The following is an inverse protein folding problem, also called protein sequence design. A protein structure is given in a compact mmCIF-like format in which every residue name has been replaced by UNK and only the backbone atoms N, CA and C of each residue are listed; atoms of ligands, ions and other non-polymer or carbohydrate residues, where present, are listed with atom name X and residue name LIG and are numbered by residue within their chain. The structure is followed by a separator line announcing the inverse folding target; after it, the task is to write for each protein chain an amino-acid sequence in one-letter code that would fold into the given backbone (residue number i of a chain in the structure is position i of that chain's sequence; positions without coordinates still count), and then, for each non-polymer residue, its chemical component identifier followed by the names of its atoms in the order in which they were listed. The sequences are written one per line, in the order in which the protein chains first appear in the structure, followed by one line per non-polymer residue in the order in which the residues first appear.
data_IF_623505624670
#
_entry.id   IF_623505624670
#
_cell.length_a   1.000
_cell.length_b   1.000
_cell.length_c   1.000
_cell.angle_alpha   90.00
_cell.angle_beta   90.00
_cell.angle_gamma   90.00
#
_symmetry.space_group_name_H-M   'P 1'
#
loop_
_entity.id
_entity.type
_entity.pdbx_description
1 polymer ?
#
# COMPACT_ATOMS: atom_id res chain seq x y z
N UNK A 1 37.15 74.42 -54.23
CA UNK A 1 36.32 73.43 -53.18
C UNK A 1 36.64 72.64 -53.18
N UNK A 2 37.65 71.76 -52.54
CA UNK A 2 38.11 70.62 -52.20
C UNK A 2 37.32 69.95 -51.53
N UNK A 3 35.77 68.68 -52.17
CA UNK A 3 35.40 67.81 -51.75
C UNK A 3 36.20 66.63 -51.68
N UNK A 4 36.08 66.45 -50.03
CA UNK A 4 37.18 65.04 -49.23
C UNK A 4 36.15 63.59 -49.98
N UNK A 5 36.94 62.59 -50.50
CA UNK A 5 36.51 61.52 -50.58
C UNK A 5 35.95 60.77 -49.69
N UNK A 6 34.76 59.74 -49.60
CA UNK A 6 34.10 59.44 -48.33
C UNK A 6 34.84 58.34 -48.16
N UNK A 7 34.78 57.80 -46.71
CA UNK A 7 35.68 56.85 -46.02
C UNK A 7 35.50 55.57 -46.96
N UNK A 8 36.32 54.73 -46.99
CA UNK A 8 35.62 53.61 -47.70
C UNK A 8 35.78 52.73 -45.86
N UNK A 9 34.70 51.94 -46.76
CA UNK A 9 34.12 51.43 -45.30
C UNK A 9 34.76 50.19 -44.90
N UNK A 10 35.86 50.16 -43.63
CA UNK A 10 36.55 48.82 -43.77
C UNK A 10 35.74 47.69 -43.41
N UNK A 11 36.81 46.83 -43.95
CA UNK A 11 36.61 45.17 -44.81
C UNK A 11 36.20 44.33 -43.60
N UNK A 12 36.75 44.49 -42.54
CA UNK A 12 36.35 44.08 -41.22
C UNK A 12 34.90 43.72 -40.98
N UNK A 13 34.07 44.84 -41.79
CA UNK A 13 32.42 45.34 -41.10
C UNK A 13 31.69 44.30 -42.09
N UNK A 14 32.00 43.68 -43.30
CA UNK A 14 31.69 42.87 -44.60
C UNK A 14 31.81 41.74 -43.96
N UNK A 15 32.72 41.29 -43.47
CA UNK A 15 32.63 39.85 -42.94
C UNK A 15 32.39 39.14 -41.84
N UNK A 16 32.33 40.72 -40.77
CA UNK A 16 31.22 40.20 -39.47
C UNK A 16 29.94 40.13 -40.16
N UNK A 17 29.31 41.11 -40.65
CA UNK A 17 28.00 40.74 -41.06
C UNK A 17 27.56 39.51 -41.72
N UNK A 18 28.43 38.84 -42.80
CA UNK A 18 28.47 37.63 -43.48
C UNK A 18 28.88 36.20 -42.50
N UNK A 19 29.51 36.38 -41.27
CA UNK A 19 29.66 35.39 -40.36
C UNK A 19 28.42 34.98 -39.07
N UNK A 20 27.83 36.76 -39.57
CA UNK A 20 26.52 36.54 -37.95
C UNK A 20 25.49 36.18 -38.92
N UNK A 21 25.38 36.22 -40.37
CA UNK A 21 24.11 35.91 -41.39
C UNK A 21 24.28 34.47 -41.58
N UNK A 22 25.51 33.80 -41.66
CA UNK A 22 25.62 32.18 -41.82
C UNK A 22 25.18 31.79 -40.28
N UNK A 23 25.47 32.23 -39.14
CA UNK A 23 24.91 31.82 -38.05
C UNK A 23 23.60 31.45 -37.68
N UNK A 24 22.97 32.88 -37.96
CA UNK A 24 21.55 33.09 -38.22
C UNK A 24 20.82 31.78 -38.67
N UNK A 25 21.53 31.18 -40.19
CA UNK A 25 21.07 30.63 -40.95
C UNK A 25 20.84 28.72 -40.68
N UNK A 26 22.42 28.93 -39.53
CA UNK A 26 22.41 27.62 -39.15
C UNK A 26 21.63 27.30 -38.01
N UNK A 27 21.41 28.23 -36.77
CA UNK A 27 20.72 28.47 -36.14
C UNK A 27 19.02 27.98 -36.16
N UNK A 28 18.65 28.74 -37.58
CA UNK A 28 16.87 28.67 -37.97
C UNK A 28 17.25 26.86 -38.50
N UNK A 29 17.95 26.25 -39.31
CA UNK A 29 17.99 25.00 -39.87
C UNK A 29 18.23 23.87 -38.67
N UNK A 30 19.18 24.27 -37.49
CA UNK A 30 18.93 23.63 -36.63
C UNK A 30 18.01 23.39 -35.49
N UNK A 31 17.19 24.53 -35.36
CA UNK A 31 15.62 24.69 -34.97
C UNK A 31 14.77 23.66 -35.63
N UNK A 32 14.75 24.01 -37.12
CA UNK A 32 13.57 23.45 -38.16
C UNK A 32 13.92 22.00 -37.92
N UNK A 33 14.83 21.21 -37.80
CA UNK A 33 15.45 20.03 -38.03
C UNK A 33 14.99 19.35 -36.12
N UNK A 34 14.75 20.39 -35.56
CA UNK A 34 14.85 19.74 -34.02
C UNK A 34 13.19 19.96 -34.03
N UNK A 35 12.31 20.76 -34.42
CA UNK A 35 10.81 19.93 -34.77
C UNK A 35 10.25 19.34 -35.75
N UNK A 36 10.99 19.02 -36.56
CA UNK A 36 10.87 17.97 -37.78
C UNK A 36 11.10 16.90 -36.90
N UNK A 37 12.09 16.65 -35.79
CA UNK A 37 12.03 15.12 -35.32
C UNK A 37 10.91 15.36 -34.09
N UNK A 38 10.75 16.39 -32.70
CA UNK A 38 9.79 16.32 -31.95
C UNK A 38 8.49 16.08 -32.83
N UNK A 39 8.15 16.36 -34.31
CA UNK A 39 7.05 16.64 -34.71
C UNK A 39 6.52 14.57 -34.89
N UNK A 40 8.30 14.06 -35.72
CA UNK A 40 8.34 12.88 -35.41
C UNK A 40 8.16 11.77 -34.45
N UNK A 41 8.57 12.51 -33.51
CA UNK A 41 8.24 11.57 -31.99
C UNK A 41 6.76 11.71 -31.68
N UNK A 42 6.13 12.84 -31.42
CA UNK A 42 5.04 12.95 -31.57
C UNK A 42 3.98 11.87 -32.15
N UNK A 43 4.29 11.72 -33.69
CA UNK A 43 3.43 11.01 -34.62
C UNK A 43 3.79 9.75 -33.97
N UNK A 44 5.05 8.99 -33.74
CA UNK A 44 5.62 7.51 -33.46
C UNK A 44 4.29 6.99 -32.42
N UNK A 45 4.74 8.22 -30.97
CA UNK A 45 3.77 7.84 -30.04
C UNK A 45 1.97 7.93 -30.02
N UNK A 46 2.01 8.74 -31.13
CA UNK A 46 0.04 8.52 -31.39
C UNK A 46 -0.25 7.19 -31.83
N UNK A 47 0.99 6.60 -32.54
CA UNK A 47 0.93 5.07 -33.59
C UNK A 47 0.75 4.15 -32.30
N UNK A 48 1.85 3.84 -31.49
CA UNK A 48 1.76 3.07 -30.74
C UNK A 48 0.36 3.34 -29.92
N UNK A 49 -0.15 4.40 -29.13
CA UNK A 49 -1.13 4.52 -28.36
C UNK A 49 -2.45 4.23 -28.93
N UNK A 50 -2.67 4.37 -30.87
CA UNK A 50 -3.50 3.58 -31.66
C UNK A 50 -3.01 2.01 -31.34
N UNK A 51 -2.10 1.27 -31.56
CA UNK A 51 -2.20 0.05 -31.67
C UNK A 51 -2.54 -0.48 -30.00
N UNK A 52 -2.46 0.21 -29.16
CA UNK A 52 -2.51 -0.27 -27.97
C UNK A 52 -4.09 -0.73 -27.52
N UNK A 53 -4.73 0.60 -27.98
CA UNK A 53 -6.13 1.05 -27.87
C UNK A 53 -7.55 -0.14 -28.73
N UNK A 54 -6.51 -0.31 -30.38
CA UNK A 54 -6.91 -1.65 -30.76
C UNK A 54 -6.86 -3.33 -30.29
N UNK A 55 -5.65 -3.19 -29.58
CA UNK A 55 -5.43 -4.36 -29.12
C UNK A 55 -6.10 -4.20 -27.21
N UNK A 56 -6.58 -3.41 -27.04
CA UNK A 56 -7.41 -3.43 -25.62
C UNK A 56 -9.04 -3.57 -25.87
N UNK A 57 -9.52 -2.69 -27.49
CA UNK A 57 -10.54 -3.60 -27.98
C UNK A 57 -10.90 -4.69 -28.07
N UNK A 58 -9.86 -5.65 -28.63
CA UNK A 58 -10.06 -6.93 -29.03
C UNK A 58 -10.26 -7.56 -27.98
N UNK A 59 -9.30 -7.36 -26.48
CA UNK A 59 -9.22 -8.25 -25.84
C UNK A 59 -10.94 -7.69 -24.84
N UNK A 60 -11.56 -7.01 -24.93
CA UNK A 60 -12.58 -6.02 -24.57
C UNK A 60 -13.92 -7.38 -25.43
N UNK A 61 -13.43 -7.54 -26.26
CA UNK A 61 -14.20 -8.25 -27.66
C UNK A 61 -14.22 -9.55 -26.99
N UNK A 62 -13.32 -10.13 -26.76
CA UNK A 62 -13.03 -11.68 -26.22
C UNK A 62 -13.81 -11.74 -25.06
N UNK A 63 -13.74 -10.62 -24.01
CA UNK A 63 -14.15 -10.74 -22.89
C UNK A 63 -15.74 -10.93 -22.74
N UNK A 64 -16.29 -10.27 -23.16
CA UNK A 64 -17.77 -10.45 -23.75
C UNK A 64 -18.36 -11.77 -24.37
N UNK A 65 -17.54 -12.43 -25.25
CA UNK A 65 -17.44 -13.55 -25.86
C UNK A 65 -17.82 -14.84 -24.32
N UNK A 66 -16.83 -14.46 -23.84
CA UNK A 66 -16.13 -15.64 -23.06
C UNK A 66 -17.86 -15.42 -21.69
N UNK A 67 -17.87 -13.78 -21.47
CA UNK A 67 -19.38 -13.67 -20.38
C UNK A 67 -20.39 -14.22 -21.21
N UNK A 68 -20.85 -14.53 -22.36
CA UNK A 68 -21.89 -14.66 -23.17
C UNK A 68 -22.02 -16.53 -22.76
N UNK A 69 -21.18 -16.67 -22.89
CA UNK A 69 -20.87 -18.44 -23.19
C UNK A 69 -20.75 -18.86 -21.58
N UNK A 70 -20.77 -17.89 -21.14
CA UNK A 70 -20.89 -18.80 -19.47
C UNK A 70 -21.81 -18.11 -19.00
N UNK A 71 -22.95 -17.29 -19.50
CA UNK A 71 -24.76 -16.71 -19.23
C UNK A 71 -25.14 -17.74 -19.80
N UNK A 72 -24.90 -18.32 -21.39
CA UNK A 72 -25.52 -19.62 -21.84
C UNK A 72 -25.66 -20.98 -21.44
N UNK A 73 -24.49 -21.44 -21.03
CA UNK A 73 -24.02 -22.48 -19.61
C UNK A 73 -24.64 -22.05 -18.46
N UNK A 74 -24.83 -21.29 -17.93
CA UNK A 74 -25.70 -20.89 -16.66
C UNK A 74 -26.95 -21.22 -16.83
N UNK A 75 -27.49 -21.02 -18.20
CA UNK A 75 -28.87 -20.84 -18.12
C UNK A 75 -29.09 -22.42 -18.57
N UNK A 76 -28.59 -23.06 -19.52
CA UNK A 76 -28.67 -24.66 -19.55
C UNK A 76 -28.40 -25.47 -18.57
N UNK A 77 -27.80 -25.03 -17.37
CA UNK A 77 -27.31 -25.60 -16.20
C UNK A 77 -29.10 -25.36 -15.46
N UNK A 78 -29.40 -24.44 -15.46
CA UNK A 78 -31.08 -24.16 -14.66
C UNK A 78 -32.11 -24.70 -15.88
N UNK A 79 -31.93 -25.13 -17.11
CA UNK A 79 -32.57 -25.33 -17.69
C UNK A 79 -32.73 -27.04 -17.20
N UNK A 80 -31.51 -27.70 -17.02
CA UNK A 80 -31.25 -29.29 -16.44
C UNK A 80 -32.04 -29.45 -15.03
N UNK A 81 -31.43 -28.78 -14.78
CA UNK A 81 -32.50 -28.45 -12.74
C UNK A 81 -33.98 -28.61 -13.03
N UNK A 82 -34.18 -27.55 -13.87
CA UNK A 82 -36.09 -27.19 -14.00
C UNK A 82 -36.11 -28.59 -14.56
N UNK A 83 -35.92 -29.09 -16.23
CA UNK A 83 -36.48 -30.66 -16.23
C UNK A 83 -36.15 -31.49 -15.88
N UNK A 84 -35.05 -31.55 -14.07
CA UNK A 84 -35.07 -32.93 -13.76
C UNK A 84 -35.82 -32.47 -11.91
N UNK A 85 -36.50 -31.65 -11.93
CA UNK A 85 -37.27 -31.49 -10.99
C UNK A 85 -38.95 -31.40 -11.43
N UNK A 86 -38.97 -31.14 -12.36
CA UNK A 86 -40.28 -31.45 -13.57
C UNK A 86 -40.58 -33.14 -13.85
N UNK A 87 -39.55 -33.66 -13.95
CA UNK A 87 -39.79 -34.96 -14.14
C UNK A 87 -40.41 -35.60 -13.53
N UNK A 88 -41.85 -36.39 -14.26
CA UNK A 88 -42.53 -37.30 -13.54
C UNK A 88 -41.41 -38.35 -12.26
N UNK A 89 -41.74 -38.84 -11.51
CA UNK A 89 -41.30 -39.46 -10.58
C UNK A 89 -41.22 -40.58 -11.60
N UNK A 90 -40.35 -41.33 -11.52
CA UNK A 90 -39.93 -42.61 -12.24
C UNK A 90 -40.41 -43.52 -11.21
N UNK A 91 -41.66 -44.64 -11.59
CA UNK A 91 -42.34 -44.78 -10.72
C UNK A 91 -40.96 -45.94 -9.91
N UNK A 92 -41.33 -46.29 -8.50
CA UNK A 92 -39.97 -47.06 -8.60
C UNK A 92 -40.39 -48.45 -8.39
N UNK A 93 -40.40 -48.94 -9.19
CA UNK A 93 -40.47 -50.74 -9.75
C UNK A 93 -39.60 -51.45 -9.35
N UNK A 94 -39.31 -51.99 -8.11
CA UNK A 94 -37.89 -52.62 -7.75
C UNK A 94 -37.57 -52.71 -6.17
N UNK A 95 -37.73 -53.62 -5.24
CA UNK A 95 -37.39 -53.25 -4.40
C UNK A 95 -35.79 -53.01 -3.77
N UNK A 96 -35.21 -52.93 -3.06
CA UNK A 96 -34.16 -52.47 -2.13
C UNK A 96 -32.89 -51.38 -2.87
N UNK A 97 -33.52 -50.50 -3.10
CA UNK A 97 -32.51 -48.99 -3.33
C UNK A 97 -31.98 -48.84 -1.80
N UNK A 98 -30.78 -48.79 -1.44
CA UNK A 98 -30.26 -48.89 -0.37
C UNK A 98 -30.67 -46.83 -0.06
N UNK A 99 -31.32 -46.61 1.13
CA UNK A 99 -31.60 -45.08 1.59
C UNK A 99 -30.15 -44.21 0.76
N UNK A 100 -30.63 -43.00 0.31
CA UNK A 100 -29.56 -42.03 -0.21
C UNK A 100 -28.02 -41.50 0.85
N UNK A 101 -27.47 -42.31 0.62
CA UNK A 101 -26.03 -42.87 1.83
C UNK A 101 -25.74 -41.22 2.02
N UNK A 102 -26.03 -40.42 3.09
CA UNK A 102 -26.05 -39.08 3.52
C UNK A 102 -24.59 -39.02 3.66
N UNK A 103 -23.99 -38.26 2.49
CA UNK A 103 -22.33 -38.73 2.34
C UNK A 103 -22.04 -38.04 3.84
N UNK A 104 -20.96 -38.36 4.27
CA UNK A 104 -19.72 -38.18 5.54
C UNK A 104 -19.99 -36.41 6.19
N UNK A 105 -20.26 -35.64 4.75
CA UNK A 105 -19.76 -33.85 4.49
C UNK A 105 -21.34 -33.77 5.51
N UNK A 106 -22.54 -34.17 5.17
CA UNK A 106 -23.59 -33.26 5.74
C UNK A 106 -23.64 -33.36 7.23
N UNK A 107 -22.99 -34.71 7.99
CA UNK A 107 -23.38 -35.02 9.04
C UNK A 107 -22.13 -33.91 9.87
N UNK A 108 -20.99 -33.95 9.27
CA UNK A 108 -19.78 -32.78 9.86
C UNK A 108 -20.39 -31.32 9.73
N UNK A 109 -20.82 -31.25 9.00
CA UNK A 109 -21.54 -30.05 8.60
C UNK A 109 -22.51 -29.36 10.22
N UNK A 110 -23.64 -30.43 10.48
CA UNK A 110 -24.39 -30.44 11.71
C UNK A 110 -23.54 -30.00 12.73
N UNK A 111 -22.39 -31.29 13.04
CA UNK A 111 -21.59 -31.53 13.77
C UNK A 111 -20.71 -29.99 14.55
N UNK A 112 -20.11 -29.76 13.12
CA UNK A 112 -19.45 -28.00 13.47
C UNK A 112 -21.17 -27.58 13.76
N UNK A 113 -22.00 -27.20 13.44
CA UNK A 113 -23.04 -26.09 13.65
C UNK A 113 -23.22 -26.41 15.21
N UNK A 114 -23.28 -27.40 15.63
CA UNK A 114 -24.18 -27.50 17.07
C UNK A 114 -22.81 -26.83 17.87
N UNK A 115 -21.68 -27.32 17.78
CA UNK A 115 -20.27 -27.49 18.14
C UNK A 115 -19.95 -25.93 18.29
N UNK A 116 -20.37 -24.88 17.33
CA UNK A 116 -20.10 -23.55 17.11
C UNK A 116 -21.53 -23.01 17.90
N UNK A 117 -22.71 -23.17 17.46
CA UNK A 117 -23.57 -22.79 18.76
C UNK A 117 -23.51 -22.46 19.84
N UNK A 118 -23.32 -23.53 20.68
CA UNK A 118 -22.51 -23.74 22.55
C UNK A 118 -21.84 -22.43 22.36
N UNK A 119 -20.53 -22.32 22.15
CA UNK A 119 -19.95 -21.16 22.31
C UNK A 119 -20.56 -19.85 21.94
N UNK A 120 -21.29 -19.71 20.67
CA UNK A 120 -21.77 -18.60 20.55
C UNK A 120 -22.67 -17.79 21.32
N UNK A 121 -23.67 -19.12 22.04
CA UNK A 121 -24.38 -18.75 23.13
C UNK A 121 -23.47 -18.45 24.77
N UNK A 122 -22.96 -19.45 24.68
CA UNK A 122 -22.49 -19.46 26.18
C UNK A 122 -21.16 -18.11 26.16
N UNK A 123 -20.56 -17.20 25.37
CA UNK A 123 -20.08 -15.95 25.15
C UNK A 123 -20.71 -15.25 24.67
N UNK A 124 -21.63 -15.24 24.09
CA UNK A 124 -22.85 -13.91 24.31
C UNK A 124 -23.31 -13.91 26.06
N UNK A 125 -23.36 -14.90 26.33
CA UNK A 125 -24.08 -14.62 27.98
C UNK A 125 -23.22 -14.50 28.66
N UNK A 126 -21.89 -14.91 28.71
CA UNK A 126 -20.53 -14.73 29.71
C UNK A 126 -19.89 -13.23 29.23
N UNK A 127 -19.98 -12.47 27.75
CA UNK A 127 -19.37 -11.21 27.63
C UNK A 127 -19.75 -9.99 28.30
N UNK A 128 -21.59 -10.41 28.54
CA UNK A 128 -22.71 -9.75 28.73
C UNK A 128 -22.35 -10.12 30.49
N UNK A 129 -21.87 -11.04 31.55
CA UNK A 129 -21.55 -11.15 32.77
C UNK A 129 -20.59 -10.56 33.05
N UNK A 130 -19.38 -10.63 31.93
CA UNK A 130 -18.07 -10.25 32.16
C UNK A 130 -17.78 -8.38 31.87
N UNK A 131 -18.70 -7.83 31.40
CA UNK A 131 -18.67 -6.48 31.04
C UNK A 131 -19.53 -5.88 32.00
N UNK A 132 -20.60 -6.62 32.67
CA UNK A 132 -20.83 -5.95 34.14
C UNK A 132 -19.89 -6.23 35.31
N UNK A 133 -18.89 -7.37 35.21
CA UNK A 133 -18.12 -7.68 36.42
C UNK A 133 -16.94 -6.47 36.19
N UNK A 134 -16.53 -5.99 34.93
CA UNK A 134 -15.29 -5.77 34.46
C UNK A 134 -15.30 -4.16 34.90
N UNK A 135 -17.12 -3.56 34.52
CA UNK A 135 -17.04 -2.18 34.31
C UNK A 135 -17.76 -1.79 36.06
N UNK A 136 -17.64 -2.32 36.68
CA UNK A 136 -17.54 -1.74 37.91
C UNK A 136 -17.03 -2.68 39.46
N UNK A 137 -16.00 -1.38 39.90
CA UNK A 137 -15.68 -1.68 41.42
C UNK A 137 -16.79 -2.05 41.97
N UNK A 138 -17.99 -1.53 41.86
CA UNK A 138 -19.30 -1.78 43.09
C UNK A 138 -19.94 -2.96 42.35
N UNK A 139 -19.48 -4.17 41.63
CA UNK A 139 -20.40 -4.95 41.19
C UNK A 139 -19.99 -6.00 42.43
N UNK A 140 -18.73 -5.97 43.02
CA UNK A 140 -18.52 -7.37 44.07
C UNK A 140 -19.19 -7.18 45.05
N UNK A 141 -19.62 -5.38 45.49
CA UNK A 141 -20.35 -5.52 46.73
C UNK A 141 -21.90 -5.60 46.52
N UNK A 142 -22.02 -5.21 44.89
CA UNK A 142 -23.71 -5.44 44.66
C UNK A 142 -23.66 -7.08 44.78
N UNK A 143 -23.36 -7.66 44.17
CA UNK A 143 -23.55 -8.94 44.21
C UNK A 143 -23.07 -9.93 45.67
N UNK A 144 -22.33 -9.35 46.25
CA UNK A 144 -21.69 -9.29 48.32
C UNK A 144 -23.54 -9.65 48.45
N UNK A 145 -23.84 -8.38 48.23
CA UNK A 145 -24.60 -7.56 49.43
C UNK A 145 -26.45 -8.39 48.83
N UNK A 146 -26.68 -8.65 47.40
CA UNK A 146 -28.03 -8.76 47.12
C UNK A 146 -27.84 -10.22 46.65
N UNK A 147 -27.04 -10.90 46.30
CA UNK A 147 -27.21 -12.57 45.88
C UNK A 147 -26.73 -12.99 47.40
N UNK A 148 -25.94 -12.62 48.10
CA UNK A 148 -25.18 -13.38 49.80
C UNK A 148 -24.66 -14.32 49.23
N UNK A 149 -23.83 -14.00 48.30
CA UNK A 149 -22.76 -15.44 47.69
C UNK A 149 -21.59 -15.16 48.45
N UNK A 150 -20.79 -16.14 49.21
CA UNK A 150 -19.76 -15.82 49.27
C UNK A 150 -18.48 -15.51 48.19
N UNK A 151 -17.71 -14.19 49.01
CA UNK A 151 -16.41 -14.60 47.89
C UNK A 151 -15.65 -15.08 46.78
N UNK A 152 -15.50 -16.39 47.84
CA UNK A 152 -15.19 -17.31 46.83
C UNK A 152 -16.22 -17.33 45.88
N UNK A 153 -17.25 -17.76 45.61
CA UNK A 153 -18.37 -17.98 44.65
C UNK A 153 -18.41 -16.96 43.66
N UNK A 154 -18.64 -15.65 44.01
CA UNK A 154 -18.06 -14.49 43.29
C UNK A 154 -16.76 -14.71 42.34
N UNK A 155 -15.66 -14.66 43.02
CA UNK A 155 -13.93 -15.50 42.13
C UNK A 155 -14.15 -16.48 41.37
N UNK A 156 -14.87 -17.02 41.76
CA UNK A 156 -15.38 -18.53 41.01
C UNK A 156 -16.00 -18.35 39.40
N UNK A 157 -17.30 -17.64 39.82
CA UNK A 157 -17.88 -17.23 38.78
C UNK A 157 -17.05 -15.69 37.98
N UNK A 158 -16.39 -15.07 38.64
CA UNK A 158 -15.67 -13.70 37.63
C UNK A 158 -14.70 -15.29 36.43
N UNK A 159 -14.08 -15.84 37.19
CA UNK A 159 -12.67 -17.05 36.46
C UNK A 159 -14.05 -17.23 35.62
N UNK A 160 -15.05 -18.23 35.76
CA UNK A 160 -16.09 -19.13 34.79
C UNK A 160 -16.41 -18.41 33.85
N UNK A 161 -16.38 -16.86 34.09
CA UNK A 161 -17.11 -15.88 33.02
C UNK A 161 -15.59 -15.36 31.76
N UNK A 162 -14.94 -15.11 32.27
CA UNK A 162 -13.38 -15.07 31.64
C UNK A 162 -13.11 -16.14 31.03
N UNK A 163 -12.72 -16.81 31.26
CA UNK A 163 -12.57 -18.47 30.97
C UNK A 163 -13.21 -18.61 29.84
N UNK A 164 -14.75 -18.50 29.61
CA UNK A 164 -16.21 -18.76 28.96
C UNK A 164 -15.85 -17.90 27.58
N UNK A 165 -15.45 -16.50 27.86
CA UNK A 165 -15.35 -15.10 26.80
C UNK A 165 -14.13 -15.96 26.06
N UNK A 166 -12.77 -16.38 26.24
CA UNK A 166 -11.65 -16.76 26.09
C UNK A 166 -12.21 -17.59 24.74
N UNK A 167 -12.81 -19.14 25.65
CA UNK A 167 -13.23 -20.13 24.68
C UNK A 167 -13.60 -19.27 23.55
N UNK A 168 -14.98 -18.76 23.60
CA UNK A 168 -16.19 -18.36 22.93
C UNK A 168 -15.12 -17.47 21.74
N UNK A 169 -14.17 -16.76 21.92
CA UNK A 169 -13.69 -15.79 21.05
C UNK A 169 -12.24 -16.68 20.16
N UNK A 170 -11.91 -17.67 20.77
CA UNK A 170 -11.08 -18.78 19.99
C UNK A 170 -11.93 -19.91 19.45
N UNK A 171 -13.42 -20.37 19.55
CA UNK A 171 -14.48 -20.79 18.47
C UNK A 171 -14.54 -19.90 17.45
N UNK A 172 -14.47 -18.83 17.52
CA UNK A 172 -14.98 -17.73 16.55
C UNK A 172 -14.01 -17.40 15.49
N UNK A 173 -12.74 -17.66 16.12
CA UNK A 173 -11.83 -17.72 15.37
C UNK A 173 -11.40 -18.46 15.08
N UNK A 174 -11.65 -19.96 14.72
CA UNK A 174 -11.64 -20.81 14.26
C UNK A 174 -13.27 -20.77 13.23
N UNK A 175 -14.41 -20.65 14.04
CA UNK A 175 -15.45 -20.12 12.52
C UNK A 175 -14.80 -19.48 11.71
N UNK A 176 -14.50 -18.20 11.87
CA UNK A 176 -14.06 -17.20 10.47
C UNK A 176 -13.10 -17.89 9.78
N UNK A 177 -12.06 -19.21 10.10
CA UNK A 177 -11.53 -19.79 9.54
C UNK A 177 -11.98 -20.32 8.31
N UNK A 178 -12.92 -21.02 9.37
CA UNK A 178 -13.48 -22.20 8.54
C UNK A 178 -14.51 -21.10 7.21
N UNK A 179 -15.05 -20.38 7.15
CA UNK A 179 -15.54 -18.96 6.25
C UNK A 179 -14.24 -18.82 5.63
N UNK A 180 -13.13 -18.21 6.02
CA UNK A 180 -12.12 -18.15 5.16
C UNK A 180 -11.82 -19.47 3.59
N UNK A 181 -11.89 -20.43 4.33
CA UNK A 181 -11.86 -21.70 3.21
C UNK A 181 -12.88 -22.03 2.71
N UNK A 182 -14.29 -21.88 3.06
CA UNK A 182 -15.77 -21.95 2.64
C UNK A 182 -15.33 -20.87 1.15
N UNK A 183 -15.17 -19.31 1.12
CA UNK A 183 -14.64 -18.99 0.54
C UNK A 183 -13.79 -18.96 -0.47
N UNK A 184 -12.53 -19.47 -0.13
CA UNK A 184 -11.49 -20.04 -1.46
C UNK A 184 -12.09 -21.10 -2.33
N UNK A 185 -13.14 -22.21 -1.68
CA UNK A 185 -13.62 -23.13 -1.90
C UNK A 185 -14.61 -22.32 -3.39
N UNK A 186 -15.07 -21.42 -3.29
CA UNK A 186 -15.99 -20.57 -4.11
C UNK A 186 -15.44 -19.90 -5.00
N UNK A 187 -13.86 -20.00 -5.05
CA UNK A 187 -12.85 -18.47 -5.72
C UNK A 187 -13.10 -17.49 -5.32
N UNK A 188 -13.81 -17.14 -4.25
CA UNK A 188 -14.12 -15.97 -3.35
C UNK A 188 -12.79 -15.53 -2.72
N UNK A 189 -12.58 -14.21 -2.58
CA UNK A 189 -11.56 -13.64 -2.12
C UNK A 189 -11.41 -13.89 -0.21
N UNK A 190 -10.98 -14.84 0.58
CA UNK A 190 -10.48 -15.10 2.08
C UNK A 190 -10.38 -13.88 2.93
N UNK A 191 -9.66 -12.87 2.07
CA UNK A 191 -9.40 -11.40 2.88
C UNK A 191 -9.64 -11.19 3.88
N UNK A 192 -11.11 -10.52 3.46
CA UNK A 192 -11.59 -10.44 4.70
C UNK A 192 -12.21 -11.20 5.75
N UNK A 193 -12.57 -12.41 5.69
CA UNK A 193 -12.55 -13.76 6.43
C UNK A 193 -11.60 -14.07 7.44
N UNK A 194 -10.17 -13.59 7.15
CA UNK A 194 -8.93 -14.15 7.94
C UNK A 194 -8.37 -12.95 8.62
N UNK A 195 -8.37 -11.67 8.02
CA UNK A 195 -8.66 -10.27 8.25
C UNK A 195 -9.13 -10.37 9.90
N UNK A 196 -10.64 -11.17 10.30
CA UNK A 196 -11.52 -10.18 11.34
C UNK A 196 -11.01 -11.61 11.90
N UNK A 197 -10.73 -13.00 11.45
CA UNK A 197 -9.87 -14.08 11.96
C UNK A 197 -8.96 -14.07 13.02
N UNK A 198 -8.06 -13.47 12.77
CA UNK A 198 -6.87 -12.67 12.99
C UNK A 198 -6.49 -11.72 13.78
N UNK A 199 -7.76 -10.50 13.64
CA UNK A 199 -8.22 -10.00 14.39
C UNK A 199 -8.77 -10.25 15.81
N UNK A 200 -9.56 -11.16 15.87
CA UNK A 200 -10.34 -11.54 16.63
C UNK A 200 -8.86 -12.94 17.58
N UNK A 201 -8.55 -13.80 16.94
CA UNK A 201 -6.97 -14.25 17.84
C UNK A 201 -6.05 -13.19 18.66
N UNK A 202 -6.24 -12.28 17.90
CA UNK A 202 -5.44 -11.49 18.17
C UNK A 202 -5.88 -10.88 19.76
N UNK A 203 -6.93 -10.36 19.58
CA UNK A 203 -7.71 -10.31 20.93
C UNK A 203 -7.99 -11.21 22.00
N UNK A 204 -8.60 -12.50 21.32
CA UNK A 204 -8.48 -14.12 22.34
C UNK A 204 -7.43 -13.96 23.54
N UNK A 205 -6.15 -13.89 22.57
CA UNK A 205 -4.08 -13.97 22.98
C UNK A 205 -4.18 -12.68 24.19
N UNK A 206 -4.64 -11.45 23.73
CA UNK A 206 -4.33 -10.29 24.53
C UNK A 206 -5.35 -10.11 25.98
N UNK A 207 -6.29 -11.14 25.77
CA UNK A 207 -7.33 -11.40 27.07
C UNK A 207 -6.66 -12.17 27.79
N UNK A 208 -6.51 -13.32 27.17
CA UNK A 208 -5.48 -14.09 28.22
C UNK A 208 -4.34 -14.03 28.48
N UNK A 209 -3.38 -13.45 27.72
CA UNK A 209 -2.05 -12.75 28.34
C UNK A 209 -2.52 -12.15 29.31
N UNK A 210 -3.56 -11.18 29.83
CA UNK A 210 -3.68 -10.25 30.53
C UNK A 210 -4.40 -10.65 31.88
N UNK A 211 -5.13 -11.77 31.47
CA UNK A 211 -5.35 -12.72 32.91
C UNK A 211 -4.72 -12.97 33.75
N UNK A 212 -4.02 -14.08 32.75
CA UNK A 212 -3.31 -15.08 33.34
C UNK A 212 -1.69 -13.84 33.92
N UNK A 213 -1.43 -12.70 33.52
CA UNK A 213 -0.51 -12.03 34.01
C UNK A 213 -1.04 -10.94 34.94
N UNK A 214 0.13 -10.59 35.83
CA UNK A 214 -0.07 -9.26 36.96
C UNK A 214 -0.60 -8.04 36.33
N UNK A 215 0.12 -7.91 35.27
CA UNK A 215 -0.02 -6.48 34.27
C UNK A 215 0.13 -6.80 33.14
N UNK A 216 0.66 -5.80 31.99
CA UNK A 216 0.70 -5.73 31.04
C UNK A 216 2.19 -5.90 30.53
N UNK A 217 2.99 -5.19 31.54
CA UNK A 217 4.47 -4.93 31.39
C UNK A 217 5.19 -6.08 32.28
N UNK A 218 4.12 -6.72 33.01
CA UNK A 218 5.01 -8.00 33.83
C UNK A 218 4.43 -9.49 33.63
N UNK A 219 5.18 -9.80 32.48
CA UNK A 219 4.64 -11.21 31.91
C UNK A 219 5.26 -12.92 32.65
N UNK A 220 3.86 -12.95 33.04
CA UNK A 220 4.07 -14.38 33.37
C UNK A 220 3.86 -15.71 32.42
N UNK A 221 4.40 -16.56 32.97
CA UNK A 221 4.97 -17.98 32.35
C UNK A 221 3.24 -18.19 31.52
N UNK A 222 2.08 -18.79 33.01
CA UNK A 222 0.98 -19.13 32.40
C UNK A 222 0.18 -18.29 31.47
N UNK A 223 0.24 -16.56 31.38
CA UNK A 223 0.13 -15.99 30.39
C UNK A 223 0.58 -15.92 28.93
N UNK A 224 1.91 -15.81 29.17
CA UNK A 224 2.70 -15.87 27.50
C UNK A 224 2.12 -17.31 26.92
N UNK A 225 2.08 -19.09 27.87
CA UNK A 225 1.52 -19.92 27.46
C UNK A 225 0.25 -19.70 26.82
N UNK A 226 -0.94 -19.26 27.67
CA UNK A 226 -2.16 -18.98 27.12
C UNK A 226 -2.43 -18.15 26.11
N UNK A 227 -1.92 -17.12 26.00
CA UNK A 227 -1.74 -16.26 24.89
C UNK A 227 -1.37 -16.62 23.57
N UNK A 228 -0.34 -18.03 23.42
CA UNK A 228 0.29 -18.37 22.76
C UNK A 228 -0.41 -19.49 21.87
N UNK A 229 -0.90 -20.40 23.14
CA UNK A 229 -1.91 -21.44 22.76
C UNK A 229 -3.40 -20.50 21.72
N UNK A 230 -3.91 -19.21 22.04
CA UNK A 230 -4.86 -19.42 21.27
C UNK A 230 -4.41 -18.66 19.82
N UNK A 231 -2.89 -18.49 20.15
CA UNK A 231 -2.47 -18.30 18.47
C UNK A 231 -2.36 -19.65 17.84
N UNK A 232 -1.54 -20.10 18.54
CA UNK A 232 -1.68 -22.14 17.86
C UNK A 232 -2.70 -23.01 17.61
N UNK A 233 -3.86 -22.44 18.03
CA UNK A 233 -4.96 -23.00 17.42
C UNK A 233 -5.43 -22.91 16.15
N UNK A 234 -4.91 -21.59 15.91
CA UNK A 234 -5.60 -20.93 14.39
C UNK A 234 -4.64 -21.27 13.75
N UNK A 235 -3.01 -20.97 14.23
CA UNK A 235 -2.04 -21.46 13.33
C UNK A 235 -2.19 -23.21 12.51
N UNK A 236 -2.28 -23.85 13.66
CA UNK A 236 -2.95 -25.24 13.36
C UNK A 236 -3.71 -25.70 12.50
N UNK A 237 -4.73 -24.62 12.22
CA UNK A 237 -5.89 -24.68 11.43
C UNK A 237 -5.83 -24.32 10.42
N UNK A 238 -4.80 -22.94 10.14
CA UNK A 238 -4.40 -22.54 8.58
C UNK A 238 -3.84 -23.64 8.26
N UNK A 239 -2.37 -24.00 8.76
CA UNK A 239 -1.92 -25.13 8.34
C UNK A 239 -2.36 -26.68 7.52
N UNK A 240 -3.22 -26.90 8.38
CA UNK A 240 -4.07 -28.14 8.07
C UNK A 240 -4.65 -27.67 6.66
N UNK A 241 -5.53 -26.81 6.86
CA UNK A 241 -5.99 -26.12 5.45
C UNK A 241 -5.13 -26.23 4.35
N UNK A 242 -4.36 -25.09 4.75
CA UNK A 242 -3.97 -24.93 3.52
C UNK A 242 -3.45 -26.56 2.80
N UNK A 243 -2.70 -27.26 3.66
CA UNK A 243 -2.17 -28.23 3.23
C UNK A 243 -3.30 -29.50 2.28
N UNK A 244 -4.60 -29.77 3.12
CA UNK A 244 -5.48 -30.01 2.11
C UNK A 244 -6.12 -29.02 0.87
N UNK A 245 -6.06 -28.16 0.94
CA UNK A 245 -6.25 -27.27 -0.32
C UNK A 245 -5.35 -27.82 -1.34
N UNK A 246 -4.09 -27.59 -0.67
CA UNK A 246 -2.86 -28.56 -2.14
C UNK A 246 -2.98 -30.05 -2.48
N UNK A 247 -3.46 -30.66 -1.80
CA UNK A 247 -4.00 -32.18 -2.05
C UNK A 247 -5.30 -32.18 -2.77
N UNK A 248 -6.23 -31.13 -2.38
CA UNK A 248 -7.52 -31.02 -3.34
C UNK A 248 -6.86 -30.44 -5.19
N UNK A 249 -6.24 -29.95 -4.85
CA UNK A 249 -5.45 -29.25 -6.35
C UNK A 249 -4.76 -30.08 -6.70
N UNK A 250 -4.00 -30.58 -6.89
CA UNK A 250 -3.02 -31.98 -6.99
C UNK A 250 -4.32 -32.70 -7.29
N UNK A 251 -4.67 -33.35 -6.88
CA UNK A 251 -5.95 -34.56 -6.99
C UNK A 251 -7.25 -34.07 -8.07
N UNK A 252 -7.50 -32.78 -8.22
CA UNK A 252 -8.08 -32.22 -9.15
C UNK A 252 -7.05 -32.07 -10.66
N UNK A 253 -6.11 -31.66 -10.19
CA UNK A 253 -5.21 -31.33 -11.87
C UNK A 253 -4.97 -33.13 -12.18
N UNK A 254 -4.78 -33.94 -11.22
CA UNK A 254 -4.66 -35.11 -11.92
C UNK A 254 -5.90 -36.13 -12.44
N UNK A 255 -7.13 -35.61 -11.93
CA UNK A 255 -8.49 -35.66 -12.77
C UNK A 255 -8.65 -35.37 -14.12
N UNK A 256 -8.11 -34.08 -13.82
CA UNK A 256 -8.61 -33.52 -15.69
C UNK A 256 -7.59 -33.71 -16.72
N UNK A 257 -6.57 -35.09 -16.54
CA UNK A 257 -5.85 -35.61 -17.17
C UNK A 257 -4.70 -34.23 -17.99
N UNK A 258 -4.59 -33.69 -17.48
CA UNK A 258 -3.65 -32.72 -17.60
C UNK A 258 -2.36 -32.99 -16.85
N UNK A 259 -1.34 -33.81 -18.13
CA UNK A 259 -0.10 -34.55 -17.51
C UNK A 259 0.43 -33.31 -16.68
N UNK A 260 1.23 -33.73 -15.38
CA UNK A 260 1.56 -32.59 -14.12
C UNK A 260 2.42 -31.87 -14.78
N UNK A 261 1.71 -30.42 -15.35
CA UNK A 261 2.82 -29.46 -15.08
C UNK A 261 2.55 -29.42 -13.38
N UNK A 262 3.67 -29.83 -12.57
CA UNK A 262 3.10 -29.84 -11.17
C UNK A 262 3.23 -28.53 -11.01
N UNK A 263 2.35 -27.85 -10.48
CA UNK A 263 2.48 -26.65 -9.78
C UNK A 263 3.56 -26.30 -9.08
N UNK A 264 4.95 -25.58 -9.80
CA UNK A 264 5.78 -26.33 -9.27
C UNK A 264 6.20 -26.36 -7.78
N UNK A 265 6.86 -27.43 -7.15
CA UNK A 265 6.84 -27.95 -5.87
C UNK A 265 7.59 -26.07 -5.14
N UNK A 266 6.49 -25.58 -4.35
CA UNK A 266 7.53 -24.67 -3.42
C UNK A 266 9.09 -25.67 -2.92
N UNK A 267 10.08 -24.47 -3.34
CA UNK A 267 11.15 -25.47 -2.64
C UNK A 267 10.81 -25.76 -1.30
N UNK A 268 11.48 -26.67 -0.95
CA UNK A 268 11.39 -27.36 0.36
C UNK A 268 12.99 -26.77 0.87
N UNK A 269 12.33 -25.38 1.44
CA UNK A 269 13.84 -24.80 2.55
C UNK A 269 13.29 -25.27 3.93
N UNK A 270 14.51 -25.81 4.44
CA UNK A 270 14.26 -26.61 5.37
C UNK A 270 13.94 -25.03 6.71
N UNK A 271 13.41 -25.71 8.04
CA UNK A 271 13.35 -24.60 8.63
C UNK A 271 14.84 -24.48 9.44
N UNK A 272 15.53 -25.01 9.62
CA UNK A 272 16.75 -24.22 10.10
C UNK A 272 17.04 -23.79 9.50
N UNK A 273 17.39 -23.31 7.88
CA UNK A 273 17.26 -22.35 6.88
C UNK A 273 17.03 -20.96 7.44
N UNK A 274 15.67 -21.21 7.55
CA UNK A 274 14.78 -19.53 7.86
C UNK A 274 15.49 -19.32 9.35
N UNK A 275 15.38 -20.23 10.18
CA UNK A 275 16.48 -19.40 11.54
C UNK A 275 17.73 -18.72 11.09
N UNK A 276 18.80 -19.65 10.78
CA UNK A 276 20.56 -19.20 10.33
C UNK A 276 20.36 -17.86 9.18
N UNK A 277 19.33 -18.01 8.24
CA UNK A 277 19.78 -17.50 7.17
C UNK A 277 18.32 -16.54 6.71
N UNK A 278 17.59 -16.06 7.60
CA UNK A 278 16.28 -15.75 7.06
C UNK A 278 16.04 -14.76 5.83
N UNK A 279 17.21 -13.32 5.61
CA UNK A 279 16.93 -12.61 4.75
C UNK A 279 16.90 -13.41 3.34
N UNK A 280 17.86 -13.83 3.40
CA UNK A 280 18.67 -15.17 1.78
C UNK A 280 17.60 -16.06 1.63
N UNK A 281 16.78 -16.72 2.60
CA UNK A 281 15.81 -17.68 2.86
C UNK A 281 14.35 -17.32 2.10
N UNK A 282 14.20 -15.85 2.63
CA UNK A 282 12.86 -15.24 2.60
C UNK A 282 13.39 -14.73 1.38
N UNK A 283 14.27 -14.03 0.19
CA UNK A 283 14.71 -13.95 -1.04
C UNK A 283 14.75 -15.16 -1.48
N UNK A 284 15.50 -16.22 -1.50
CA UNK A 284 14.80 -17.29 -2.32
C UNK A 284 13.59 -17.76 -2.40
N UNK A 285 12.72 -17.89 -1.15
CA UNK A 285 11.60 -18.21 -1.51
C UNK A 285 10.54 -17.33 -2.31
N UNK A 286 10.53 -16.01 -2.35
CA UNK A 286 9.88 -15.25 -3.39
C UNK A 286 10.76 -15.23 -4.71
N UNK A 287 11.31 -15.30 -5.02
CA UNK A 287 12.27 -15.43 -6.08
C UNK A 287 11.81 -16.96 -7.09
N UNK A 288 11.66 -18.01 -6.09
CA UNK A 288 11.44 -19.24 -6.49
C UNK A 288 9.67 -19.31 -7.08
N UNK A 289 9.04 -18.26 -6.45
CA UNK A 289 7.28 -18.27 -6.34
C UNK A 289 7.58 -17.53 -7.60
N UNK A 290 8.05 -16.35 -7.73
CA UNK A 290 7.90 -15.75 -8.86
C UNK A 290 8.49 -15.77 -10.26
N UNK A 291 9.37 -16.38 -9.83
CA UNK A 291 10.12 -17.05 -11.38
C UNK A 291 9.86 -18.27 -11.58
N UNK A 292 8.89 -18.98 -10.66
CA UNK A 292 8.19 -20.76 -10.76
C UNK A 292 9.61 -21.94 -10.95
N UNK A 293 10.29 -21.08 -10.01
CA UNK A 293 12.07 -22.39 -10.00
C UNK A 293 11.02 -23.08 -8.78
N UNK A 294 11.13 -24.44 -9.71
CA UNK A 294 10.44 -25.54 -8.26
C UNK A 294 11.84 -25.97 -8.22
N UNK A 295 13.22 -26.06 -8.20
CA UNK A 295 14.16 -26.51 -7.01
C UNK A 295 15.22 -25.52 -6.01
N UNK A 296 14.95 -26.20 -4.72
CA UNK A 296 15.44 -24.74 -3.94
C UNK A 296 17.22 -24.52 -3.48
N UNK A 297 17.67 -25.25 -4.77
CA UNK A 297 19.70 -25.24 -4.51
C UNK A 297 19.15 -23.56 -6.29
N UNK A 298 18.23 -23.98 -7.09
CA UNK A 298 18.74 -23.10 -7.68
C UNK A 298 17.96 -21.40 -7.76
N UNK A 299 16.92 -21.30 -6.59
CA UNK A 299 16.35 -20.59 -5.74
C UNK A 299 17.25 -20.05 -4.71
N UNK A 300 18.17 -20.58 -4.05
CA UNK A 300 18.67 -20.11 -3.19
C UNK A 300 20.34 -19.64 -4.30
N UNK A 301 20.43 -20.00 -5.22
CA UNK A 301 21.84 -19.30 -6.34
C UNK A 301 20.91 -17.69 -6.68
N UNK A 302 19.96 -17.98 -6.88
CA UNK A 302 19.47 -16.67 -7.43
C UNK A 302 19.21 -15.84 -6.30
N UNK A 303 19.18 -16.14 -5.47
CA UNK A 303 18.79 -15.21 -4.13
C UNK A 303 19.99 -14.49 -3.84
N UNK A 304 21.28 -15.34 -3.90
CA UNK A 304 22.54 -14.73 -4.11
C UNK A 304 22.60 -13.37 -4.44
N UNK A 305 22.55 -13.95 -5.88
CA UNK A 305 22.68 -12.62 -6.86
C UNK A 305 21.78 -11.37 -7.02
N UNK A 306 20.36 -12.11 -6.22
CA UNK A 306 19.65 -10.69 -5.95
C UNK A 306 20.32 -9.74 -4.97
N UNK A 307 20.29 -10.24 -3.70
CA UNK A 307 21.09 -10.08 -2.18
C UNK A 307 22.38 -8.89 -2.65
N UNK A 308 23.25 -9.56 -3.62
CA UNK A 308 24.60 -9.16 -4.03
C UNK A 308 23.98 -8.14 -4.97
N UNK A 309 23.26 -8.26 -5.60
CA UNK A 309 22.88 -6.88 -6.61
C UNK A 309 22.00 -5.27 -5.82
N UNK A 310 21.33 -6.25 -4.81
CA UNK A 310 20.70 -4.59 -3.66
C UNK A 310 22.12 -4.57 -2.80
N UNK A 311 22.78 -5.02 -2.42
CA UNK A 311 23.90 -4.49 -1.54
C UNK A 311 24.70 -3.72 -2.40
N UNK A 312 25.17 -4.04 -3.77
CA UNK A 312 26.27 -3.41 -4.50
C UNK A 312 25.21 -1.88 -4.92
N UNK A 313 23.74 -2.15 -4.84
CA UNK A 313 23.23 -0.61 -5.27
C UNK A 313 23.46 -0.25 -4.11
N UNK A 314 23.11 -0.63 -3.22
CA UNK A 314 23.29 0.35 -1.54
C UNK A 314 24.97 0.31 -1.26
N UNK A 315 25.70 0.30 -1.88
CA UNK A 315 26.97 0.57 -1.64
C UNK A 315 27.06 1.54 -2.72
N UNK A 316 26.59 1.38 -3.94
CA UNK A 316 26.94 2.51 -4.48
C UNK A 316 25.95 4.11 -4.38
N UNK A 317 25.03 3.78 -3.62
CA UNK A 317 24.16 4.72 -3.54
C UNK A 317 24.67 5.73 -2.24
N UNK A 318 25.46 4.85 -1.12
CA UNK A 318 26.16 5.26 -0.24
C UNK A 318 27.11 6.00 -0.70
N UNK A 319 28.01 5.59 -1.76
CA UNK A 319 29.32 6.29 -2.08
C UNK A 319 29.10 7.67 -2.83
N UNK A 320 27.38 7.64 -3.84
CA UNK A 320 27.10 9.18 -4.18
C UNK A 320 27.11 10.02 -3.18
N UNK A 321 25.88 9.36 -2.13
CA UNK A 321 25.87 10.06 -0.94
C UNK A 321 27.21 10.98 -0.61
N UNK A 322 27.88 10.03 -0.12
CA UNK A 322 29.38 10.44 0.32
C UNK A 322 29.95 11.50 -0.94
N UNK A 323 29.95 11.56 -1.81
CA UNK A 323 30.16 12.38 -2.92
C UNK A 323 29.92 13.73 -3.34
N UNK A 324 28.58 13.95 -3.00
CA UNK A 324 27.85 15.00 -2.93
C UNK A 324 28.10 16.11 -1.65
N UNK A 325 28.43 15.96 -0.81
CA UNK A 325 28.82 16.92 0.63
C UNK A 325 30.12 17.35 -0.26
N UNK A 326 31.20 16.62 -0.65
CA UNK A 326 32.75 16.99 -1.59
C UNK A 326 32.64 17.75 -2.63
N UNK A 327 31.64 17.85 -3.47
CA UNK A 327 31.26 18.58 -4.58
C UNK A 327 30.79 19.75 -4.50
N UNK A 328 30.17 19.35 -3.97
CA UNK A 328 29.28 21.16 -3.17
C UNK A 328 30.39 22.12 -2.21
N UNK A 329 31.37 21.66 -1.28
CA UNK A 329 32.75 21.87 -1.09
C UNK A 329 33.73 22.38 -1.87
N UNK A 330 33.52 21.50 -2.97
CA UNK A 330 34.74 21.97 -4.12
C UNK A 330 34.03 23.04 -5.27
N UNK A 331 32.73 23.79 -4.86
CA UNK A 331 32.56 24.18 -5.65
C UNK A 331 31.91 25.43 -4.81
N UNK A 332 31.70 25.27 -3.43
CA UNK A 332 31.77 26.60 -3.01
C UNK A 332 33.14 26.95 -2.79
N UNK A 333 34.07 26.88 -3.08
CA UNK A 333 35.69 26.70 -2.61
C UNK A 333 36.05 27.38 -3.69
N UNK A 334 35.59 26.63 -5.22
CA UNK A 334 35.72 27.68 -6.42
C UNK A 334 35.17 28.79 -6.47
N UNK A 335 33.93 28.87 -6.37
CA UNK A 335 33.13 30.13 -6.53
C UNK A 335 33.82 31.20 -5.58
N UNK A 336 34.60 30.99 -4.14
CA UNK A 336 35.16 31.64 -3.28
C UNK A 336 36.35 31.97 -4.39
N UNK A 337 36.95 30.89 -4.47
CA UNK A 337 38.59 32.00 -5.04
C UNK A 337 38.16 32.55 -6.88
N UNK A 338 36.97 31.98 -7.19
CA UNK A 338 36.93 33.52 -8.09
C UNK A 338 35.95 34.70 -8.00
N UNK A 339 35.69 34.55 -7.00
CA UNK A 339 35.41 36.31 -6.28
C UNK A 339 36.62 36.54 -6.15
N UNK A 340 37.48 36.47 -5.77
CA UNK A 340 38.60 37.01 -5.16
C UNK A 340 39.62 37.64 -6.77
N UNK A 341 39.33 36.93 -7.46
CA UNK A 341 40.07 37.13 -8.82
C UNK A 341 38.86 38.33 -10.09
N UNK A 342 38.42 39.03 -9.39
CA UNK A 342 37.28 40.16 -9.99
C UNK A 342 38.12 41.45 -9.83
N UNK A 343 38.98 41.95 -10.68
CA UNK A 343 39.38 43.17 -10.49
C UNK A 343 38.75 44.28 -10.29
N UNK A 344 38.64 45.20 -9.13
CA UNK A 344 37.99 45.79 -8.46
C UNK A 344 37.01 46.69 -9.68
N UNK A 345 35.48 46.42 -9.69
CA UNK A 345 34.52 47.14 -10.76
C UNK A 345 34.93 48.43 -10.74
N UNK A 346 35.11 49.42 -11.62
CA UNK A 346 35.13 50.80 -11.67
C UNK A 346 33.29 51.46 -10.87
N UNK A 347 33.42 52.48 -10.13
CA UNK A 347 32.61 53.02 -9.14
C UNK A 347 31.34 53.69 -10.25
N UNK A 348 30.47 52.76 -10.59
CA UNK A 348 29.00 52.76 -11.17
C UNK A 348 28.36 53.70 -10.35
N UNK A 349 28.62 55.17 -10.66
CA UNK A 349 27.53 56.15 -10.60
C UNK A 349 26.36 55.64 -10.54
N UNK A 350 25.55 56.43 -9.88
CA UNK A 350 23.80 56.34 -8.91
C UNK A 350 23.40 56.41 -10.60
N UNK A 351 22.49 55.31 -10.94
CA UNK A 351 21.68 55.56 -11.82
C UNK A 351 20.40 55.62 -11.48
N UNK A 352 19.58 56.72 -11.82
CA UNK A 352 18.19 57.04 -10.83
C UNK A 352 17.08 55.73 -11.14
N UNK A 353 16.11 55.75 -10.07
CA UNK A 353 15.29 54.47 -10.18
C UNK A 353 14.20 54.36 -11.82
N UNK A 354 13.90 53.68 -12.38
CA UNK A 354 13.27 53.65 -13.29
C UNK A 354 11.43 53.74 -12.77
N UNK A 355 10.73 54.57 -13.33
CA UNK A 355 9.52 55.22 -13.53
C UNK A 355 8.31 54.07 -13.38
N UNK A 356 7.13 54.28 -13.14
CA UNK A 356 6.07 53.42 -13.01
C UNK A 356 5.57 52.74 -14.38
N UNK A 357 5.40 51.73 -14.40
CA UNK A 357 5.01 50.55 -15.35
C UNK A 357 3.48 51.01 -15.79
N UNK A 358 2.90 51.33 -16.74
CA UNK A 358 1.56 51.32 -16.75
C UNK A 358 0.88 49.80 -16.69
N UNK A 359 -0.21 50.46 -16.23
CA UNK A 359 -1.53 49.14 -16.46
C UNK A 359 -1.92 48.72 -17.47
N UNK A 360 -1.93 47.35 -18.33
CA UNK A 360 -2.53 46.99 -19.04
C UNK A 360 -4.20 46.68 -18.90
N UNK A 361 -4.97 46.85 -19.98
CA UNK A 361 -6.52 46.88 -19.63
C UNK A 361 -6.40 44.92 -19.40
N UNK A 362 -7.41 44.44 -18.58
CA UNK A 362 -8.12 43.06 -18.15
C UNK A 362 -8.35 42.43 -19.73
N UNK A 363 -8.43 41.79 -20.43
CA UNK A 363 -8.68 40.64 -21.17
C UNK A 363 -10.07 39.65 -20.18
N UNK A 364 -11.31 39.64 -21.08
CA UNK A 364 -12.34 39.20 -20.32
C UNK A 364 -12.63 37.71 -20.05
N UNK A 365 -12.76 36.79 -19.03
CA UNK A 365 -13.20 35.55 -18.75
C UNK A 365 -13.98 35.33 -19.38
N UNK A 366 -14.33 34.44 -20.72
CA UNK A 366 -15.56 33.59 -20.83
C UNK A 366 -15.02 32.35 -20.65
N UNK A 367 -16.19 32.34 -20.02
CA UNK A 367 -17.20 30.54 -19.42
C UNK A 367 -17.15 29.51 -20.27
N UNK A 368 -16.23 29.00 -19.91
CA UNK A 368 -16.33 27.38 -21.21
C UNK A 368 -16.74 26.21 -20.30
N UNK A 369 -17.42 25.74 -19.87
CA UNK A 369 -18.58 24.84 -19.20
C UNK A 369 -17.78 23.36 -18.86
N UNK A 370 -18.11 23.28 -17.78
CA UNK A 370 -17.61 21.78 -17.65
C UNK A 370 -18.50 20.50 -18.29
N UNK A 371 -17.85 19.96 -19.00
CA UNK A 371 -18.20 18.59 -19.68
C UNK A 371 -17.44 17.72 -18.91
N UNK A 372 -18.09 16.77 -17.65
CA UNK A 372 -17.63 15.87 -16.78
C UNK A 372 -17.60 14.26 -18.28
N UNK A 373 -16.69 13.44 -17.93
CA UNK A 373 -16.33 11.97 -18.82
C UNK A 373 -16.78 11.07 -17.50
N UNK A 374 -17.75 10.53 -17.65
CA UNK A 374 -17.67 9.74 -16.49
C UNK A 374 -16.44 8.36 -16.37
N UNK A 375 -15.85 8.18 -15.54
CA UNK A 375 -14.59 7.28 -14.91
C UNK A 375 -15.28 5.96 -15.54
N UNK A 376 -14.94 5.13 -16.40
CA UNK A 376 -14.82 3.62 -15.99
C UNK A 376 -13.57 3.53 -15.12
N UNK A 377 -13.99 2.45 -14.10
CA UNK A 377 -13.15 1.95 -13.44
C UNK A 377 -12.44 0.84 -13.89
N UNK A 378 -11.26 0.72 -13.64
CA UNK A 378 -10.33 -0.82 -14.17
C UNK A 378 -9.61 -1.18 -13.36
N UNK A 379 -9.35 -2.57 -13.52
CA UNK A 379 -9.40 -3.49 -12.17
C UNK A 379 -7.60 -3.05 -11.59
N UNK A 380 -7.17 -3.48 -10.31
CA UNK A 380 -6.25 -3.06 -9.74
C UNK A 380 -4.57 -3.64 -9.93
N UNK A 381 -3.91 -3.20 -10.53
CA UNK A 381 -2.38 -3.76 -10.34
C UNK A 381 -1.61 -2.40 -10.56
N UNK A 382 -1.68 -1.52 -10.17
CA UNK A 382 -0.84 -0.24 -9.61
C UNK A 382 -0.60 0.79 -8.50
N UNK A 383 -1.25 -0.17 -7.17
CA UNK A 383 -0.88 0.93 -6.14
C UNK A 383 -0.02 1.25 -5.39
N UNK A 384 0.76 0.82 -5.26
CA UNK A 384 2.46 1.18 -4.72
C UNK A 384 3.17 2.43 -5.20
N UNK A 385 2.77 2.61 -6.30
CA UNK A 385 3.31 4.17 -6.99
C UNK A 385 2.44 4.99 -6.88
N UNK A 386 1.07 4.81 -6.98
CA UNK A 386 0.51 6.29 -6.75
C UNK A 386 0.22 6.42 -5.62
N UNK A 387 -0.10 5.62 -4.35
CA UNK A 387 0.04 5.74 -3.02
C UNK A 387 1.44 6.70 -2.75
N UNK A 388 2.65 6.88 -2.95
CA UNK A 388 3.54 7.56 -2.76
C UNK A 388 3.62 8.60 -3.12
N UNK A 389 3.31 8.61 -4.78
CA UNK A 389 3.19 9.98 -5.22
C UNK A 389 1.64 10.75 -4.53
N UNK A 390 1.17 9.92 -4.03
CA UNK A 390 -0.24 11.10 -2.94
C UNK A 390 0.59 11.15 -1.43
N UNK A 391 1.12 10.76 -1.20
CA UNK A 391 1.89 10.97 0.05
C UNK A 391 2.79 11.86 0.05
N UNK A 392 3.43 12.37 -1.04
CA UNK A 392 4.29 13.22 -1.43
C UNK A 392 3.20 14.43 -1.43
N UNK A 393 2.19 14.27 -2.04
CA UNK A 393 1.13 15.24 -2.15
C UNK A 393 0.74 16.25 -1.29
N UNK A 394 0.44 15.38 -0.69
CA UNK A 394 -0.19 15.66 0.94
C UNK A 394 0.46 16.15 2.14
N UNK A 395 1.75 15.77 1.71
CA UNK A 395 2.85 16.31 2.64
C UNK A 395 3.04 17.67 1.86
N UNK A 396 3.57 17.81 0.87
CA UNK A 396 3.07 19.21 0.07
C UNK A 396 2.29 20.74 0.61
N UNK A 397 0.76 20.19 0.30
CA UNK A 397 -0.28 20.44 0.87
C UNK A 397 0.14 21.05 2.20
N UNK A 398 0.22 20.21 3.12
CA UNK A 398 0.17 20.47 4.52
C UNK A 398 1.59 21.07 4.82
N UNK A 399 2.79 21.34 4.05
CA UNK A 399 3.69 22.34 4.09
C UNK A 399 3.03 23.64 3.54
N UNK A 400 2.28 23.92 2.63
CA UNK A 400 2.15 24.91 1.75
C UNK A 400 1.38 26.10 3.29
N UNK A 401 0.06 25.12 3.35
CA UNK A 401 -0.60 25.53 4.13
C UNK A 401 -0.17 26.06 5.78
N UNK A 402 0.99 25.38 6.04
CA UNK A 402 1.63 25.62 7.07
C UNK A 402 2.66 26.88 6.69
N UNK A 403 3.15 26.76 6.32
CA UNK A 403 3.63 28.37 5.87
C UNK A 403 2.83 29.21 5.50
N UNK A 404 1.57 29.24 5.24
CA UNK A 404 0.08 30.49 5.29
C UNK A 404 -0.02 30.66 6.36
N UNK A 405 0.16 29.56 7.48
CA UNK A 405 -0.57 29.87 8.65
C UNK A 405 0.65 30.94 9.39
N UNK A 406 1.38 29.98 9.14
CA UNK A 406 3.11 30.92 10.10
C UNK A 406 2.82 32.63 9.40
N UNK A 407 2.74 32.46 8.39
CA UNK A 407 3.05 33.99 7.38
C UNK A 407 1.88 34.69 7.76
N UNK A 408 0.40 34.63 7.95
CA UNK A 408 -0.88 34.82 8.95
C UNK A 408 -0.49 35.28 10.30
N UNK A 409 0.59 34.93 11.04
CA UNK A 409 0.40 34.84 12.46
C UNK A 409 2.03 35.42 12.59
N UNK A 410 2.28 36.55 11.71
CA UNK A 410 3.61 36.97 11.83
C UNK A 410 4.98 36.79 11.71
N UNK A 411 4.89 35.33 11.53
CA UNK A 411 5.56 34.60 10.58
C UNK A 411 6.38 34.12 12.18
N UNK A 412 6.16 33.61 12.70
CA UNK A 412 6.56 32.60 14.10
C UNK A 412 5.95 31.49 13.82
N UNK A 413 6.86 30.50 13.73
CA UNK A 413 7.06 29.10 13.00
C UNK A 413 6.49 28.10 14.61
N UNK A 414 6.58 28.45 15.69
CA UNK A 414 5.88 28.15 16.66
C UNK A 414 4.50 28.40 17.09
N UNK A 415 4.03 29.21 16.07
CA UNK A 415 2.30 29.77 16.49
C UNK A 415 1.57 28.86 15.53
N UNK A 416 2.02 27.92 15.08
CA UNK A 416 1.63 26.32 14.08
C UNK A 416 1.73 25.00 15.01
N UNK A 417 0.92 24.73 15.65
CA UNK A 417 0.95 23.37 16.45
C UNK A 417 0.60 22.24 15.87
N UNK A 418 0.72 20.69 15.79
CA UNK A 418 0.66 19.72 15.34
C UNK A 418 -0.37 19.18 15.35
N UNK A 419 -1.38 19.78 16.44
CA UNK A 419 -2.79 19.57 16.67
C UNK A 419 -3.68 20.29 15.46
N UNK A 420 -3.06 21.29 15.36
CA UNK A 420 -3.77 21.66 14.00
C UNK A 420 -3.39 21.55 12.62
N UNK A 421 -2.24 20.94 12.21
CA UNK A 421 -1.93 20.26 11.14
C UNK A 421 -3.06 18.85 11.34
N UNK A 422 -3.31 18.13 12.24
CA UNK A 422 -3.92 17.22 12.14
C UNK A 422 -5.48 17.10 12.25
N UNK A 423 -5.91 17.89 13.12
CA UNK A 423 -7.20 18.90 12.61
C UNK A 423 -7.33 18.98 11.20
N UNK A 424 -6.93 19.70 10.50
CA UNK A 424 -6.97 20.20 8.90
C UNK A 424 -7.09 18.83 7.54
N UNK A 425 -5.89 17.92 8.01
CA UNK A 425 -5.69 16.94 7.21
C UNK A 425 -5.98 15.24 7.45
N UNK A 426 -6.48 15.54 8.69
CA UNK A 426 -7.16 14.23 9.60
C UNK A 426 -6.38 13.18 9.44
N UNK A 427 -5.00 13.07 9.18
CA UNK A 427 -3.64 12.33 9.18
C UNK A 427 -2.69 12.80 10.16
N UNK A 428 -2.66 11.53 11.13
CA UNK A 428 -2.17 11.53 12.87
C UNK A 428 -0.28 11.88 12.55
N UNK A 429 0.36 11.30 11.51
CA UNK A 429 1.60 11.58 10.46
C UNK A 429 2.33 12.33 10.58
N UNK A 430 1.60 13.29 10.09
CA UNK A 430 1.32 14.51 9.66
C UNK A 430 1.86 15.55 10.67
N UNK A 431 1.71 15.32 11.90
CA UNK A 431 2.07 16.23 13.72
C UNK A 431 3.06 15.53 13.60
N UNK A 432 3.84 14.34 13.58
CA UNK A 432 5.32 14.12 13.71
C UNK A 432 5.76 14.68 12.46
N UNK A 433 5.63 15.48 11.81
CA UNK A 433 6.52 16.28 10.60
C UNK A 433 6.65 17.70 10.87
N UNK A 434 5.85 18.28 12.00
CA UNK A 434 6.06 19.73 12.49
C UNK A 434 7.51 20.56 12.38
N UNK A 435 7.99 19.12 13.01
CA UNK A 435 9.55 20.07 13.54
C UNK A 435 10.45 19.75 11.93
N UNK A 436 10.09 18.87 10.88
CA UNK A 436 10.69 19.83 9.46
C UNK A 436 10.01 20.37 8.74
N UNK A 437 8.30 20.68 8.76
CA UNK A 437 8.02 21.97 8.64
C UNK A 437 8.39 23.34 9.02
N UNK A 438 9.40 22.75 9.95
CA UNK A 438 9.70 24.28 10.43
C UNK A 438 11.23 24.45 10.41
N UNK A 439 11.46 23.23 10.17
CA UNK A 439 12.94 23.98 9.37
C UNK A 439 13.26 23.94 8.54
N UNK A 440 12.24 23.53 7.61
CA UNK A 440 12.07 24.03 6.03
C UNK A 440 11.40 25.72 5.46
N UNK A 441 10.77 25.63 6.48
CA UNK A 441 10.02 27.56 6.70
C UNK A 441 11.05 28.57 6.70
N UNK A 442 12.27 28.19 7.88
CA UNK A 442 13.32 28.87 8.50
C UNK A 442 14.36 29.13 7.26
N UNK A 443 14.34 27.62 6.37
CA UNK A 443 15.31 27.68 5.42
C UNK A 443 14.52 28.44 4.55
N UNK A 444 13.49 28.35 3.76
CA UNK A 444 12.81 29.37 2.74
C UNK A 444 12.26 30.71 3.12
N UNK A 445 12.93 31.11 4.54
CA UNK A 445 12.18 32.46 5.06
C UNK A 445 13.45 33.21 5.49
N UNK A 446 14.51 32.97 5.12
CA UNK A 446 15.54 33.49 6.71
C UNK A 446 15.20 34.78 7.39
N UNK A 447 15.42 35.32 8.57
CA UNK A 447 14.92 36.35 9.12
C UNK A 447 16.17 37.28 8.33
N UNK A 448 15.42 38.76 8.12
CA UNK A 448 15.82 39.35 7.49
C UNK A 448 17.82 39.65 8.31
N UNK A 449 18.24 40.60 7.97
CA UNK A 449 19.99 40.40 8.48
C UNK A 449 20.21 41.35 8.85
N UNK A 450 20.15 41.58 10.48
CA UNK A 450 19.95 42.67 11.48
C UNK A 450 18.45 42.38 12.36
N UNK A 451 17.93 41.47 12.06
CA UNK A 451 16.67 41.30 13.44
C UNK A 451 17.48 39.99 14.26
N UNK A 452 17.90 40.91 15.27
CA UNK A 452 18.51 40.08 16.56
C UNK A 452 17.57 39.17 17.73
N UNK A 453 17.29 38.14 16.79
CA UNK A 453 16.42 37.22 17.03
C UNK A 453 17.48 36.21 17.98
N UNK A 454 17.81 36.15 19.33
CA UNK A 454 17.85 36.03 20.28
C UNK A 454 17.75 34.37 20.40
N UNK A 455 18.78 33.48 20.51
CA UNK A 455 18.80 31.95 20.64
C UNK A 455 17.87 31.51 22.12
N UNK A 456 16.64 31.30 21.90
CA UNK A 456 16.07 30.44 22.98
C UNK A 456 15.77 29.18 22.44
#
# INVERSE_FOLDING_TARGET
MDTAPPPTPEPTTRYARRLLARAQADAIRTRAAAEAEVTRAQAAIADVARAEAARAAEHNKRLRELERAEAEARVELLRAQTEALTAPPVPAEGPDVPAPEVTATDRGDRLWAAVLAIPLLSGTTAAMFGQIAALHPRFVPFVEQELRVDAEHVSALAFAIAFAIGLTLETLGLFMARLAHKARLRGDSPALYRGVMWAIVAFASAVNYREWSPSWSTPSTLGVIFAALSVASVLGWELREHRADRDRRAAEIARLGWAPTPIPPRPELGVARWLVAPRHTWTAWRTAVTDRIPDAATALDRATEVITAEDAERAQARAERKRKPERVERQSAAAEKSADQLPPAPEQSSIPAPAERPALPAAPVVAAEEAEPARAQTAPERSNVTAFRREDSLRERAYQWYAEQVRARGGDPASVTGPQIDKQFGVTHLKKKLTEFKARYVRENPPAPGSDAVNE
#
